data_IF_276732873575
#
_entry.id   IF_276732873575
#
_cell.length_a   1.000
_cell.length_b   1.000
_cell.length_c   1.000
_cell.angle_alpha   90.00
_cell.angle_beta   90.00
_cell.angle_gamma   90.00
#
_symmetry.space_group_name_H-M   'P 1'
#
loop_
_entity.id
_entity.type
_entity.pdbx_description
1 polymer ?
#
# COMPACT_ATOMS: atom_id res chain seq x y z
N UNK A 1 -1.83 -15.58 -8.68
CA UNK A 1 -0.76 -14.81 -8.07
C UNK A 1 -0.28 -15.53 -6.74
N UNK A 2 1.42 -16.06 -6.92
CA UNK A 2 1.68 -16.69 -5.54
C UNK A 2 1.86 -15.38 -4.67
N UNK A 3 1.29 -15.48 -3.45
CA UNK A 3 1.62 -14.39 -2.24
C UNK A 3 2.55 -14.48 -2.04
N UNK A 4 3.97 -13.50 -1.59
CA UNK A 4 5.12 -13.46 -1.39
C UNK A 4 5.56 -12.90 0.06
N UNK A 5 6.01 -14.04 0.82
CA UNK A 5 5.96 -14.14 2.34
C UNK A 5 6.88 -13.25 3.10
N UNK A 6 7.95 -12.40 2.09
CA UNK A 6 8.51 -10.86 2.49
C UNK A 6 7.62 -10.23 2.98
N UNK A 7 8.03 -9.23 3.92
CA UNK A 7 7.66 -8.02 4.63
C UNK A 7 7.64 -6.90 3.81
N UNK A 8 6.74 -7.42 2.54
CA UNK A 8 6.80 -6.34 1.25
C UNK A 8 5.43 -5.20 1.52
N UNK A 9 5.78 -4.04 0.94
CA UNK A 9 4.35 -2.93 1.05
C UNK A 9 3.80 -2.97 -0.11
N UNK A 10 2.24 -3.88 -0.25
CA UNK A 10 1.37 -4.14 -1.33
C UNK A 10 0.89 -3.15 -1.97
N UNK A 11 0.84 -2.85 -3.45
CA UNK A 11 0.53 -1.89 -4.30
C UNK A 11 -1.30 -2.02 -4.40
N UNK A 12 -1.45 -0.93 -3.96
CA UNK A 12 -3.11 -0.36 -3.52
C UNK A 12 -3.88 -0.53 -4.92
N UNK A 13 -3.03 -0.62 -6.55
CA UNK A 13 -4.11 -1.07 -7.31
C UNK A 13 -3.59 -2.74 -7.67
N UNK A 14 -3.11 -3.81 -7.47
CA UNK A 14 -3.56 -4.86 -8.34
C UNK A 14 -2.98 -5.82 -6.60
N UNK A 15 -2.08 -5.75 -5.67
CA UNK A 15 -1.35 -5.82 -4.38
C UNK A 15 -0.26 -6.48 -5.02
N UNK A 16 0.39 -6.04 -6.13
CA UNK A 16 2.24 -6.12 -6.30
C UNK A 16 2.57 -5.65 -5.56
N UNK A 17 3.90 -5.87 -5.33
CA UNK A 17 5.69 -5.51 -4.33
C UNK A 17 5.43 -3.56 -5.05
N UNK A 18 5.66 -2.69 -3.73
CA UNK A 18 6.30 -2.15 -3.91
C UNK A 18 7.74 -2.18 -3.78
N UNK A 19 8.59 -1.58 -4.49
CA UNK A 19 10.43 -1.87 -4.17
C UNK A 19 10.69 -0.06 -4.46
N UNK A 20 11.73 -0.34 -3.62
CA UNK A 20 12.02 0.96 -2.60
C UNK A 20 13.13 1.72 -4.07
N UNK A 21 12.91 2.95 -4.70
CA UNK A 21 13.32 3.87 -5.48
C UNK A 21 14.56 4.46 -5.42
N UNK A 22 13.59 5.55 -4.58
CA UNK A 22 15.11 6.43 -3.98
C UNK A 22 14.68 6.86 -2.26
N UNK A 23 15.67 6.99 -1.87
CA UNK A 23 15.18 8.40 -0.28
C UNK A 23 15.41 9.59 -0.37
N UNK A 24 14.70 10.33 -0.54
CA UNK A 24 14.85 11.56 -0.55
C UNK A 24 15.41 12.59 0.55
N UNK A 25 15.64 14.13 0.65
CA UNK A 25 16.22 14.33 1.57
C UNK A 25 15.64 14.83 3.05
N UNK A 26 14.53 14.96 3.03
CA UNK A 26 13.46 14.64 4.28
C UNK A 26 13.32 13.48 4.91
N UNK A 27 13.84 12.37 4.38
CA UNK A 27 13.85 11.29 5.04
C UNK A 27 13.15 10.11 4.53
N UNK A 28 12.10 10.61 3.49
CA UNK A 28 11.18 9.73 3.08
C UNK A 28 11.64 8.69 1.88
N UNK A 29 10.72 7.78 1.44
CA UNK A 29 11.18 6.99 1.05
C UNK A 29 10.48 6.62 -0.37
N UNK A 30 10.33 6.90 -1.70
CA UNK A 30 10.21 6.82 -2.73
C UNK A 30 9.74 5.59 -3.33
N UNK A 31 9.10 4.70 -3.20
CA UNK A 31 8.71 3.29 -3.92
C UNK A 31 7.86 3.11 -4.88
N UNK A 32 8.28 2.58 -5.88
CA UNK A 32 7.87 1.90 -7.17
C UNK A 32 6.97 0.74 -7.24
N UNK A 33 6.01 0.65 -7.71
CA UNK A 33 5.44 -0.63 -7.67
C UNK A 33 6.12 -1.69 -9.36
N UNK A 34 6.70 -2.78 -8.76
CA UNK A 34 7.51 -3.43 -9.91
C UNK A 34 6.66 -3.69 -11.05
N UNK A 35 5.62 -3.54 -10.91
CA UNK A 35 4.68 -3.78 -12.37
C UNK A 35 3.10 -2.91 -12.39
N UNK A 36 2.97 -1.79 -11.85
CA UNK A 36 2.24 -1.07 -12.35
C UNK A 36 2.58 -0.14 -12.42
N UNK A 37 3.95 0.45 -12.30
CA UNK A 37 4.44 1.41 -12.52
C UNK A 37 4.02 2.66 -12.07
N UNK A 38 3.43 2.72 -10.66
CA UNK A 38 3.23 3.62 -9.98
C UNK A 38 3.83 3.86 -8.91
N UNK A 39 3.90 5.08 -8.57
CA UNK A 39 4.76 5.70 -7.17
C UNK A 39 3.87 6.02 -5.96
N UNK A 40 4.49 5.59 -5.19
CA UNK A 40 4.10 6.19 -4.00
C UNK A 40 5.54 6.50 -2.56
N UNK A 41 5.02 7.35 -1.72
CA UNK A 41 6.14 8.58 -0.62
C UNK A 41 5.54 8.04 0.55
N UNK A 42 6.73 7.04 1.32
CA UNK A 42 6.45 6.59 2.69
C UNK A 42 7.23 7.33 3.87
N UNK A 43 6.93 7.46 4.95
CA UNK A 43 8.41 7.73 5.87
C UNK A 43 9.33 6.29 6.12
N UNK A 44 10.05 6.46 7.03
CA UNK A 44 10.77 5.45 7.17
C UNK A 44 10.62 4.23 7.65
N UNK A 45 9.10 4.53 8.37
CA UNK A 45 8.14 3.39 8.98
C UNK A 45 7.43 2.66 8.02
N UNK A 46 7.58 2.66 6.72
CA UNK A 46 6.71 2.20 5.46
C UNK A 46 5.71 3.10 5.50
N UNK A 47 4.83 4.01 6.26
CA UNK A 47 3.60 4.65 6.35
C UNK A 47 3.53 5.20 5.42
N UNK A 48 2.59 5.46 4.25
CA UNK A 48 2.19 6.48 2.93
C UNK A 48 2.04 8.02 3.77
N UNK A 49 3.07 8.90 3.56
CA UNK A 49 3.48 10.23 4.35
C UNK A 49 1.87 11.17 2.80
N UNK A 50 1.80 10.82 1.66
CA UNK A 50 0.51 11.32 1.03
C UNK A 50 -0.31 10.79 1.18
N UNK A 51 -0.92 11.56 2.34
CA UNK A 51 -2.59 10.76 2.31
C UNK A 51 -3.03 11.80 0.78
N UNK A 52 -3.40 11.25 -0.06
CA UNK A 52 -3.98 11.83 -1.25
C UNK A 52 -5.48 12.71 -1.01
N UNK A 53 -6.20 12.20 0.25
CA UNK A 53 -7.30 13.18 0.98
C UNK A 53 -6.55 13.78 1.76
N UNK A 54 -6.59 15.08 1.50
CA UNK A 54 -6.49 16.31 2.84
C UNK A 54 -6.99 15.86 4.24
N UNK A 55 -8.67 15.28 4.05
CA UNK A 55 -9.74 15.07 4.84
C UNK A 55 -9.27 13.81 5.52
N UNK A 56 -8.78 13.46 6.98
CA UNK A 56 -8.77 12.38 7.80
C UNK A 56 -9.99 11.75 7.34
N UNK A 57 -11.37 12.03 8.17
CA UNK A 57 -12.15 10.87 7.52
C UNK A 57 -12.65 10.21 6.51
N UNK A 58 -12.42 11.17 5.41
CA UNK A 58 -12.53 10.08 4.22
C UNK A 58 -11.48 9.06 4.22
N UNK A 59 -9.95 9.58 4.61
CA UNK A 59 -8.82 8.78 4.88
C UNK A 59 -8.73 7.45 5.28
N UNK A 60 -9.62 7.87 6.86
CA UNK A 60 -10.00 6.54 7.21
C UNK A 60 -10.89 5.63 7.20
N UNK A 61 -12.38 6.47 6.55
CA UNK A 61 -13.39 5.72 6.35
C UNK A 61 -13.23 4.30 5.04
N UNK A 62 -12.33 5.34 3.73
CA UNK A 62 -11.74 4.37 2.52
C UNK A 62 -10.61 3.45 3.27
N UNK A 63 -10.05 3.26 4.10
CA UNK A 63 -8.79 2.53 4.75
C UNK A 63 -9.98 1.04 5.39
N UNK A 64 -11.06 1.35 6.74
CA UNK A 64 -11.45 1.03 6.82
C UNK A 64 -12.54 -0.10 5.50
N UNK A 65 -12.51 0.43 4.61
CA UNK A 65 -13.32 0.05 3.64
C UNK A 65 -12.65 -1.53 2.70
N UNK A 66 -11.61 -0.54 2.92
CA UNK A 66 -10.84 -1.59 1.97
C UNK A 66 -10.15 -2.47 3.23
N UNK A 67 -9.78 -2.68 4.24
CA UNK A 67 -9.61 -3.61 4.73
C UNK A 67 -10.52 -4.82 5.40
N UNK A 68 -12.11 -3.84 5.19
CA UNK A 68 -13.45 -5.01 5.46
C UNK A 68 -13.34 -5.85 4.30
N UNK A 69 -13.38 -5.38 2.81
CA UNK A 69 -13.12 -5.90 1.25
C UNK A 69 -12.30 -6.93 1.13
N UNK A 70 -10.58 -6.96 1.98
CA UNK A 70 -9.42 -7.49 1.81
C UNK A 70 -10.21 -9.12 3.06
N UNK A 71 -10.73 -8.64 4.54
CA UNK A 71 -11.60 -9.61 5.28
C UNK A 71 -12.32 -10.67 3.96
N UNK A 72 -13.26 -10.36 4.05
CA UNK A 72 -14.07 -11.16 2.78
C UNK A 72 -13.55 -11.67 1.51
N UNK A 73 -12.76 -11.47 1.14
CA UNK A 73 -11.38 -11.75 0.30
C UNK A 73 -10.95 -13.55 0.61
N UNK A 74 -10.59 -13.28 2.13
CA UNK A 74 -10.63 -14.37 2.72
C UNK A 74 -11.04 -15.77 2.94
N UNK A 75 -12.34 -15.20 3.55
CA UNK A 75 -13.46 -16.00 3.61
C UNK A 75 -13.81 -16.81 2.16
N UNK A 76 -13.76 -16.67 1.19
CA UNK A 76 -14.04 -17.37 0.04
C UNK A 76 -12.85 -18.18 -0.80
N UNK A 77 -11.75 -18.19 -0.19
CA UNK A 77 -10.54 -19.03 -0.65
C UNK A 77 -10.79 -20.50 0.27
N UNK A 78 -11.42 -20.32 1.52
CA UNK A 78 -11.41 -21.39 2.24
C UNK A 78 -13.12 -22.17 2.11
N UNK A 79 -13.67 -22.37 1.43
CA UNK A 79 -14.92 -22.61 0.80
C UNK A 79 -14.63 -24.01 -0.32
#
# INVERSE_FOLDING_TARGET
>A
MKPTTTKALPCAVFGHNYVKSKTNIDHTIEMKCSHCNTVVVTDHHGNFENNTIANKQISDTLQELYRLTKRFSKTKAAS
#
